data_IF_963064387304
#
_entry.id   IF_963064387304
#
_cell.length_a   1.000
_cell.length_b   1.000
_cell.length_c   1.000
_cell.angle_alpha   90.00
_cell.angle_beta   90.00
_cell.angle_gamma   90.00
#
_symmetry.space_group_name_H-M   'P 1'
#
loop_
_entity.id
_entity.type
_entity.pdbx_description
1 polymer ?
#
# COMPACT_ATOMS: atom_id res chain seq x y z
N UNK A 1 66.12 8.53 -66.07
CA UNK A 1 66.24 8.04 -64.73
C UNK A 1 65.14 8.85 -63.84
N UNK A 2 64.17 8.22 -63.65
CA UNK A 2 62.22 8.69 -63.58
C UNK A 2 62.02 8.77 -62.10
N UNK A 3 61.41 9.71 -61.57
CA UNK A 3 60.59 10.05 -61.18
C UNK A 3 60.27 9.25 -59.09
N UNK A 4 60.73 10.27 -58.67
CA UNK A 4 60.24 9.91 -57.08
C UNK A 4 58.30 9.99 -56.72
N UNK A 5 58.01 9.86 -56.14
CA UNK A 5 56.39 10.11 -55.39
C UNK A 5 55.41 8.75 -54.38
N UNK A 6 55.95 8.30 -53.33
CA UNK A 6 55.48 9.02 -52.28
C UNK A 6 53.72 8.14 -52.07
N UNK A 7 53.87 7.48 -50.71
CA UNK A 7 52.43 6.75 -50.16
C UNK A 7 51.37 7.18 -49.56
N UNK A 8 50.32 7.13 -49.38
CA UNK A 8 49.59 7.60 -48.47
C UNK A 8 49.09 7.04 -47.50
N UNK A 9 48.94 7.75 -46.22
CA UNK A 9 48.71 7.42 -45.29
C UNK A 9 47.26 6.62 -44.72
N UNK A 10 47.10 5.44 -44.40
CA UNK A 10 46.05 4.79 -44.25
C UNK A 10 45.04 5.67 -42.78
N UNK A 11 44.20 5.86 -43.00
CA UNK A 11 43.29 6.61 -41.53
C UNK A 11 42.45 5.10 -41.53
N UNK A 12 42.61 4.33 -39.85
CA UNK A 12 42.23 3.41 -39.32
C UNK A 12 40.89 4.48 -38.27
N UNK A 13 40.07 3.84 -39.38
CA UNK A 13 38.82 4.15 -38.63
C UNK A 13 38.15 3.01 -37.48
N UNK A 14 38.29 3.57 -36.35
CA UNK A 14 37.62 2.85 -34.99
C UNK A 14 35.99 2.52 -34.78
N UNK A 15 35.93 1.51 -35.05
CA UNK A 15 34.58 1.27 -34.91
C UNK A 15 34.27 1.73 -33.24
N UNK A 16 33.27 2.81 -32.81
CA UNK A 16 32.80 3.20 -31.69
C UNK A 16 31.38 2.03 -31.25
N UNK A 17 31.91 1.12 -30.63
CA UNK A 17 30.70 0.44 -30.08
C UNK A 17 29.83 0.96 -29.00
N UNK A 18 29.09 1.94 -29.66
CA UNK A 18 27.91 2.50 -28.65
C UNK A 18 27.39 1.19 -28.26
N UNK A 19 27.11 0.87 -27.20
CA UNK A 19 25.97 -0.05 -26.63
C UNK A 19 25.05 0.78 -26.42
N UNK A 20 23.91 -0.33 -26.50
CA UNK A 20 22.91 0.78 -26.29
C UNK A 20 22.25 0.81 -25.19
N UNK A 21 22.31 1.81 -24.50
CA UNK A 21 21.70 1.70 -23.24
C UNK A 21 20.17 1.74 -23.15
N UNK A 22 20.03 0.47 -22.54
CA UNK A 22 18.71 -0.46 -22.60
C UNK A 22 18.16 1.01 -21.48
N UNK A 23 17.08 1.51 -21.61
CA UNK A 23 16.16 2.36 -21.76
C UNK A 23 15.10 1.20 -21.26
N UNK A 24 15.35 1.09 -19.84
CA UNK A 24 14.26 0.39 -19.19
C UNK A 24 12.68 1.89 -19.14
N UNK A 25 11.75 1.31 -19.78
CA UNK A 25 10.44 0.97 -20.45
C UNK A 25 9.59 0.76 -18.84
N UNK A 26 10.10 1.39 -17.62
CA UNK A 26 8.88 1.48 -16.40
C UNK A 26 7.44 1.24 -16.96
N UNK A 27 6.57 0.68 -17.15
CA UNK A 27 5.01 0.88 -17.22
C UNK A 27 4.49 1.58 -16.26
N UNK A 28 3.54 2.61 -16.34
CA UNK A 28 2.80 3.19 -14.56
C UNK A 28 2.30 1.94 -13.87
N UNK A 29 2.83 2.08 -12.70
CA UNK A 29 2.48 1.29 -11.22
C UNK A 29 1.18 1.13 -11.90
N UNK A 30 0.73 -0.37 -11.92
CA UNK A 30 -0.73 -0.64 -11.94
C UNK A 30 -1.06 -0.52 -10.52
N UNK A 31 -2.83 -0.04 -10.74
CA UNK A 31 -3.12 0.02 -9.19
C UNK A 31 -4.17 -1.40 -9.13
N UNK A 32 -3.86 -1.95 -8.23
CA UNK A 32 -4.22 -3.39 -7.42
C UNK A 32 -5.04 -3.32 -6.37
N UNK A 33 -5.88 -4.20 -5.79
CA UNK A 33 -6.42 -4.71 -4.43
C UNK A 33 -5.48 -5.51 -4.03
N UNK A 34 -5.46 -5.18 -2.71
CA UNK A 34 -4.61 -5.88 -1.57
C UNK A 34 -5.95 -5.74 -0.29
N UNK A 35 -5.37 -6.85 0.19
CA UNK A 35 -6.21 -7.91 1.67
C UNK A 35 -5.27 -7.32 2.66
N UNK A 36 -5.80 -6.50 3.86
CA UNK A 36 -5.19 -5.96 5.08
C UNK A 36 -5.20 -6.30 6.01
N UNK A 37 -4.41 -7.12 7.14
CA UNK A 37 -4.56 -7.62 8.40
C UNK A 37 -4.27 -6.06 9.25
N UNK A 38 -4.62 -5.59 9.86
CA UNK A 38 -4.31 -4.39 11.09
C UNK A 38 -4.68 -4.81 12.34
N UNK A 39 -3.00 -5.58 12.73
CA UNK A 39 -3.43 -5.85 14.81
C UNK A 39 -3.66 -4.62 15.42
N UNK A 40 -4.71 -4.41 16.40
CA UNK A 40 -4.10 -3.63 17.45
C UNK A 40 -2.95 -4.04 18.33
N UNK A 41 -2.58 -2.99 18.89
CA UNK A 41 -1.75 -3.06 20.57
C UNK A 41 -2.34 -3.54 21.36
N UNK A 42 -1.36 -4.02 22.33
CA UNK A 42 -2.17 -4.64 23.30
C UNK A 42 -2.83 -3.35 24.46
N UNK A 43 -3.89 -3.91 25.00
CA UNK A 43 -4.54 -2.81 26.19
C UNK A 43 -5.25 -1.22 25.38
N UNK A 44 -5.31 -1.23 23.77
CA UNK A 44 -5.66 -0.37 23.22
C UNK A 44 -6.97 -0.17 22.92
N UNK A 45 -8.08 -1.38 23.79
CA UNK A 45 -9.86 -1.35 23.54
C UNK A 45 -10.28 -0.19 23.80
N UNK A 46 -9.87 0.43 24.86
CA UNK A 46 -10.64 2.03 25.56
C UNK A 46 -10.01 3.07 23.99
N UNK A 47 -9.13 3.00 24.31
CA UNK A 47 -8.58 4.18 22.85
C UNK A 47 -9.40 4.16 21.19
N UNK A 48 -9.37 2.71 21.28
CA UNK A 48 -10.29 2.14 20.04
C UNK A 48 -11.72 2.80 20.16
N UNK A 49 -12.25 2.41 21.12
CA UNK A 49 -13.79 2.66 21.59
C UNK A 49 -13.79 3.93 22.22
N UNK A 50 -13.05 4.77 22.40
CA UNK A 50 -13.36 6.12 23.13
C UNK A 50 -14.51 6.62 22.57
N UNK A 51 -15.27 6.88 23.46
CA UNK A 51 -16.56 7.02 23.39
C UNK A 51 -17.15 8.89 23.01
N UNK A 52 -18.10 9.21 22.79
CA UNK A 52 -18.75 10.47 22.26
C UNK A 52 -18.22 11.85 22.74
N UNK A 53 -17.01 12.09 22.38
CA UNK A 53 -16.26 13.22 22.55
C UNK A 53 -14.82 13.75 22.27
N UNK A 54 -14.18 12.87 21.94
CA UNK A 54 -12.94 13.25 21.53
C UNK A 54 -12.73 11.33 20.22
N UNK A 55 -13.26 11.14 19.48
CA UNK A 55 -12.82 11.55 18.49
C UNK A 55 -11.56 10.23 17.70
N UNK A 56 -11.47 9.21 18.09
CA UNK A 56 -10.85 8.12 17.38
C UNK A 56 -11.66 7.00 17.01
N UNK A 57 -12.50 6.60 17.16
CA UNK A 57 -13.38 5.18 15.97
C UNK A 57 -14.41 6.50 15.26
N UNK A 58 -15.25 7.78 15.67
CA UNK A 58 -15.91 8.93 14.73
C UNK A 58 -14.54 9.51 13.68
N UNK A 59 -13.02 9.93 14.20
CA UNK A 59 -12.23 10.41 12.88
C UNK A 59 -12.11 8.74 12.05
N UNK A 60 -12.07 7.84 12.60
CA UNK A 60 -11.80 6.52 12.02
C UNK A 60 -12.64 6.25 10.69
N UNK A 61 -13.68 6.67 10.74
CA UNK A 61 -15.20 6.43 10.43
C UNK A 61 -15.01 7.78 9.63
N UNK A 62 -14.86 8.78 10.04
CA UNK A 62 -15.03 9.69 8.94
C UNK A 62 -13.78 9.87 7.83
N UNK A 63 -12.64 9.49 8.62
CA UNK A 63 -11.37 9.30 7.72
C UNK A 63 -11.33 8.32 6.48
N UNK A 64 -12.11 7.06 6.79
CA UNK A 64 -12.55 6.11 5.57
C UNK A 64 -13.51 6.64 5.48
N UNK A 65 -14.63 7.23 5.39
CA UNK A 65 -15.80 7.65 4.54
C UNK A 65 -14.72 7.91 2.78
N UNK A 66 -14.22 8.70 2.27
CA UNK A 66 -13.55 9.74 1.52
C UNK A 66 -13.16 8.26 0.33
N UNK A 67 -12.54 7.56 0.98
CA UNK A 67 -11.97 6.61 0.28
C UNK A 67 -12.88 4.81 0.47
N UNK A 68 -13.89 4.92 1.00
CA UNK A 68 -15.28 4.13 0.35
C UNK A 68 -15.66 4.61 -0.37
N UNK A 69 -16.63 6.27 -0.67
CA UNK A 69 -17.62 6.44 -1.54
C UNK A 69 -16.31 6.52 -2.80
N UNK A 70 -14.65 6.79 -2.69
CA UNK A 70 -14.48 6.69 -3.91
C UNK A 70 -13.69 5.58 -4.60
N UNK A 71 -14.66 4.17 -3.53
CA UNK A 71 -14.20 2.52 -4.44
C UNK A 71 -12.47 2.39 -4.22
N UNK A 72 -12.11 3.27 -3.64
CA UNK A 72 -10.58 2.37 -3.19
C UNK A 72 -10.48 2.31 -1.90
N UNK A 73 -11.69 2.13 -0.98
CA UNK A 73 -11.56 1.26 0.05
C UNK A 73 -12.66 -0.27 -0.82
N UNK A 74 -12.66 -0.87 -0.40
CA UNK A 74 -13.62 -2.04 -0.89
C UNK A 74 -14.42 -3.15 0.01
N UNK A 75 -13.81 -3.46 1.19
CA UNK A 75 -14.45 -3.73 2.15
C UNK A 75 -13.79 -3.57 3.60
N UNK A 76 -14.31 -3.34 4.62
CA UNK A 76 -13.65 -2.95 5.44
C UNK A 76 -14.22 -3.65 7.10
N UNK A 77 -13.79 -3.61 8.15
CA UNK A 77 -14.19 -4.14 9.02
C UNK A 77 -13.39 -4.27 10.22
N UNK A 78 -14.12 -4.91 11.79
CA UNK A 78 -13.49 -5.26 12.46
C UNK A 78 -13.18 -7.00 12.76
N UNK A 79 -11.78 -7.01 13.01
CA UNK A 79 -11.13 -8.31 13.44
C UNK A 79 -11.39 -8.79 14.36
N UNK A 80 -12.15 -9.78 14.90
CA UNK A 80 -12.06 -10.22 16.24
C UNK A 80 -11.42 -11.60 16.65
N UNK A 81 -11.15 -11.84 17.92
CA UNK A 81 -10.17 -12.79 18.76
C UNK A 81 -11.45 -14.15 18.34
N UNK A 82 -12.53 -14.00 18.79
CA UNK A 82 -13.73 -14.36 18.77
C UNK A 82 -14.96 -14.03 18.31
N UNK A 83 -16.04 -15.21 17.87
CA UNK A 83 -16.88 -14.58 17.72
C UNK A 83 -17.91 -14.12 18.76
N UNK A 84 -18.51 -12.89 18.28
CA UNK A 84 -19.08 -12.21 20.15
C UNK A 84 -20.35 -12.71 20.53
N UNK A 85 -20.39 -12.23 21.10
CA UNK A 85 -21.95 -12.55 22.39
C UNK A 85 -23.43 -11.61 21.28
N UNK A 86 -22.90 -10.76 20.85
CA UNK A 86 -23.91 -9.49 20.68
C UNK A 86 -23.44 -8.88 19.66
N UNK A 87 -23.92 -7.92 19.01
CA UNK A 87 -23.56 -6.66 18.42
C UNK A 87 -22.98 -5.49 19.18
N UNK A 88 -22.75 -5.40 20.35
CA UNK A 88 -22.56 -4.48 21.36
C UNK A 88 -20.95 -4.28 20.79
N UNK A 89 -20.51 -3.32 20.47
CA UNK A 89 -19.06 -2.88 20.34
C UNK A 89 -18.04 -2.76 21.44
N UNK A 90 -18.46 -2.23 22.52
CA UNK A 90 -18.09 -2.26 23.86
C UNK A 90 -17.63 -4.27 24.62
N UNK A 91 -18.74 -4.99 24.09
CA UNK A 91 -18.22 -6.49 24.78
C UNK A 91 -17.23 -7.09 23.44
N UNK A 92 -16.42 -6.42 22.23
CA UNK A 92 -15.82 -7.35 21.44
C UNK A 92 -14.48 -7.20 21.86
N UNK A 93 -13.95 -8.73 21.38
CA UNK A 93 -12.80 -8.55 21.69
C UNK A 93 -11.73 -8.60 20.56
N UNK A 94 -11.23 -7.53 20.61
CA UNK A 94 -10.59 -6.81 18.88
C UNK A 94 -9.16 -7.66 18.75
N UNK A 95 -9.00 -8.45 17.62
CA UNK A 95 -8.10 -8.80 17.01
C UNK A 95 -7.67 -7.75 16.88
N UNK A 96 -7.93 -6.68 15.98
CA UNK A 96 -7.76 -5.26 15.25
C UNK A 96 -8.64 -4.90 14.00
N UNK A 97 -8.12 -4.77 13.06
CA UNK A 97 -9.07 -4.37 11.35
C UNK A 97 -8.53 -5.39 10.24
N UNK A 98 -9.53 -5.17 9.80
CA UNK A 98 -9.12 -5.96 8.05
C UNK A 98 -9.78 -5.03 7.31
N UNK A 99 -8.95 -4.26 5.81
CA UNK A 99 -9.44 -3.39 4.42
C UNK A 99 -9.39 -4.85 3.58
N UNK A 100 -10.01 -4.11 2.23
CA UNK A 100 -9.45 -4.94 1.31
C UNK A 100 -9.49 -3.26 0.63
N UNK A 101 -8.20 -2.91 0.29
CA UNK A 101 -8.01 -1.39 -0.48
C UNK A 101 -7.21 -1.46 -1.71
N UNK A 102 -7.26 -0.37 -2.32
CA UNK A 102 -6.59 -0.32 -3.88
C UNK A 102 -5.20 0.43 -3.29
N UNK A 103 -4.18 0.15 -4.19
CA UNK A 103 -2.73 1.10 -4.05
C UNK A 103 -2.12 0.67 -5.35
N UNK A 104 -1.00 1.12 -5.61
CA UNK A 104 0.47 1.04 -6.60
C UNK A 104 1.51 0.10 -6.18
N UNK A 105 1.36 -0.36 -4.91
CA UNK A 105 2.53 -1.10 -4.03
C UNK A 105 1.96 -1.33 -2.80
N UNK A 106 3.05 -2.21 -1.89
CA UNK A 106 2.48 -2.72 -0.58
C UNK A 106 2.93 -1.51 0.40
N UNK A 107 3.91 -0.58 -0.49
CA UNK A 107 4.53 1.05 0.66
C UNK A 107 3.41 2.06 0.30
N UNK A 108 2.52 1.75 -1.11
CA UNK A 108 1.76 2.96 -1.22
C UNK A 108 0.31 2.66 -0.57
N UNK A 109 -0.37 1.37 -0.23
CA UNK A 109 -1.02 1.32 0.73
C UNK A 109 -0.72 1.02 2.20
N UNK A 110 0.82 1.27 2.60
CA UNK A 110 0.84 1.44 3.99
C UNK A 110 1.15 2.62 4.35
N UNK A 111 1.17 3.38 3.30
CA UNK A 111 1.25 4.98 3.67
C UNK A 111 0.01 5.54 3.29
N UNK A 112 -0.49 5.03 2.89
CA UNK A 112 -2.45 5.71 3.03
C UNK A 112 -2.90 4.84 4.09
N UNK A 113 -2.98 3.58 4.91
CA UNK A 113 -2.89 3.43 6.30
C UNK A 113 -2.30 4.13 7.04
N UNK A 114 -0.79 4.03 7.62
CA UNK A 114 -0.74 5.37 8.10
C UNK A 114 -1.17 6.81 8.68
N UNK A 115 -1.88 7.45 7.93
CA UNK A 115 -2.64 8.28 8.18
C UNK A 115 -4.15 8.46 8.68
N UNK A 116 -4.15 7.20 9.09
CA UNK A 116 -5.64 6.98 9.88
C UNK A 116 -5.31 6.95 11.36
N UNK A 117 -6.24 7.76 11.84
CA UNK A 117 -6.29 8.30 13.24
C UNK A 117 -5.61 6.94 14.29
N UNK A 118 -6.10 5.72 13.89
CA UNK A 118 -5.86 4.24 14.28
C UNK A 118 -4.31 4.20 14.42
N UNK A 119 -3.66 4.49 13.34
CA UNK A 119 -2.44 4.28 12.80
C UNK A 119 -1.53 5.51 13.67
N UNK A 120 -2.09 7.22 13.95
CA UNK A 120 -1.18 7.85 14.25
C UNK A 120 -1.80 8.28 15.71
N UNK A 121 -2.60 7.24 16.44
CA UNK A 121 -3.00 7.51 18.12
C UNK A 121 -2.39 6.30 18.24
N UNK A 122 -1.62 5.24 17.02
CA UNK A 122 -1.44 3.44 18.30
C UNK A 122 -1.78 2.97 18.62
N UNK A 123 -3.19 3.12 17.83
CA UNK A 123 -4.47 1.87 18.17
C UNK A 123 -3.81 0.60 17.27
N UNK A 124 -3.61 0.48 16.24
CA UNK A 124 -3.17 -0.49 14.97
C UNK A 124 -1.66 -0.60 15.46
N UNK A 125 -0.97 -1.76 15.45
CA UNK A 125 0.40 -1.93 15.75
C UNK A 125 0.77 -2.21 14.04
N UNK A 126 1.47 -0.78 14.12
CA UNK A 126 1.74 -0.62 12.44
C UNK A 126 2.55 -1.59 11.82
N UNK A 127 3.85 -1.76 13.70
CA UNK A 127 4.90 -2.94 12.73
C UNK A 127 4.41 -4.42 12.32
N UNK A 128 3.16 -4.90 12.67
CA UNK A 128 2.76 -6.05 12.58
C UNK A 128 1.71 -6.19 11.66
N UNK A 129 1.40 -4.87 10.70
CA UNK A 129 0.57 -4.75 9.43
C UNK A 129 1.01 -5.88 8.41
N UNK A 130 0.17 -6.84 7.86
CA UNK A 130 0.24 -7.58 6.94
C UNK A 130 -0.53 -7.08 6.11
N UNK A 131 0.02 -7.27 4.53
CA UNK A 131 -0.42 -6.87 3.29
C UNK A 131 -0.25 -7.85 2.28
N UNK A 132 -0.84 -8.40 1.49
CA UNK A 132 -1.48 -9.29 0.43
C UNK A 132 -1.85 -8.60 -0.56
N UNK A 133 -0.79 -8.71 -1.60
CA UNK A 133 -1.69 -8.82 -2.97
C UNK A 133 -3.12 -9.54 -3.21
N UNK A 134 -4.35 -9.16 -3.61
CA UNK A 134 -5.38 -9.53 -3.41
C UNK A 134 -6.48 -9.32 -4.97
N UNK A 135 -6.54 -10.65 -5.59
CA UNK A 135 -7.01 -11.16 -6.72
C UNK A 135 -8.68 -11.41 -6.08
N UNK A 136 -9.57 -10.66 -5.85
CA UNK A 136 -11.24 -10.49 -5.65
C UNK A 136 -12.20 -11.65 -6.82
N UNK A 137 -12.27 -12.95 -6.05
CA UNK A 137 -13.09 -13.81 -7.47
C UNK A 137 -14.21 -13.03 -7.55
N UNK A 138 -15.15 -12.52 -6.58
CA UNK A 138 -16.03 -12.51 -6.01
C UNK A 138 -16.61 -11.32 -5.42
N UNK A 139 -17.37 -10.53 -5.22
CA UNK A 139 -17.71 -9.69 -4.06
C UNK A 139 -19.28 -9.28 -4.30
N UNK A 140 -20.15 -9.86 -3.41
CA UNK A 140 -21.76 -9.42 -3.64
C UNK A 140 -22.00 -7.61 -3.35
N UNK A 141 -22.74 -6.90 -3.47
CA UNK A 141 -23.53 -5.96 -2.68
C UNK A 141 -23.66 -6.73 -1.51
#
# INVERSE_FOLDING_TARGET
MAFRLSRPLGTLLRPQFSSPIRTMSSSAPKVREFLVILPDKPGVKEKRLEEPGTDSLRTHFKNMTPHVESGDWKMGGALLNEVPADDNAANFDFFGSTVVCKGESKEAVLEQLKKDVYATSGVWDVEKIQIYPFICAFRNP
#
